data_IF_906637873271
#
_entry.id   IF_906637873271
#
_cell.length_a   1.000
_cell.length_b   1.000
_cell.length_c   1.000
_cell.angle_alpha   90.00
_cell.angle_beta   90.00
_cell.angle_gamma   90.00
#
_symmetry.space_group_name_H-M   'P 1'
#
loop_
_entity.id
_entity.type
_entity.pdbx_description
1 polymer ?
#
# COMPACT_ATOMS: atom_id res chain seq x y z
N UNK A 1 -0.89 4.12 8.34
CA UNK A 1 -1.49 4.70 7.58
C UNK A 1 -1.39 5.80 8.36
N UNK A 2 -1.88 6.04 9.76
CA UNK A 2 -1.66 7.43 10.29
C UNK A 2 -0.81 7.88 10.14
N UNK A 3 0.49 7.05 10.89
CA UNK A 3 2.19 7.52 11.02
C UNK A 3 2.61 7.87 9.69
N UNK A 4 2.10 6.80 8.61
CA UNK A 4 2.71 7.71 7.30
C UNK A 4 2.14 8.65 6.88
N UNK A 5 0.76 9.32 7.14
CA UNK A 5 -0.03 10.45 6.66
C UNK A 5 0.98 11.61 7.59
N UNK A 6 1.23 11.47 8.69
CA UNK A 6 1.97 12.40 9.59
C UNK A 6 3.39 12.57 9.19
N UNK A 7 4.47 11.40 8.42
CA UNK A 7 5.20 11.54 8.14
C UNK A 7 5.40 12.69 6.87
N UNK A 8 4.69 12.11 5.86
CA UNK A 8 3.87 13.05 4.58
C UNK A 8 3.73 14.72 4.96
N UNK A 9 2.82 14.86 5.88
CA UNK A 9 2.49 16.16 6.17
C UNK A 9 3.91 17.13 6.92
N UNK A 10 4.48 15.90 7.56
CA UNK A 10 6.01 16.77 7.93
C UNK A 10 6.95 16.90 6.64
N UNK A 11 6.84 16.29 5.84
CA UNK A 11 7.72 16.53 5.24
C UNK A 11 7.30 17.38 4.16
N UNK A 12 6.03 17.31 3.28
CA UNK A 12 5.36 18.44 2.76
C UNK A 12 6.06 20.16 3.29
N UNK A 13 5.67 20.49 4.73
CA UNK A 13 5.89 21.32 5.28
C UNK A 13 7.01 21.31 5.68
N UNK A 14 8.10 20.80 5.83
CA UNK A 14 9.42 21.12 6.18
C UNK A 14 9.96 21.74 5.27
N UNK A 15 9.75 20.69 3.54
CA UNK A 15 10.60 21.09 2.69
C UNK A 15 9.61 21.78 1.19
N UNK A 16 8.43 22.40 1.56
CA UNK A 16 7.60 23.25 1.04
C UNK A 16 8.51 23.97 0.09
N UNK A 17 9.35 24.77 0.29
CA UNK A 17 9.89 25.81 -0.90
C UNK A 17 11.26 25.57 -1.12
N UNK A 18 11.76 24.67 -0.29
CA UNK A 18 13.44 24.37 -0.92
C UNK A 18 13.92 22.89 -0.50
N UNK A 19 14.58 21.97 -1.19
CA UNK A 19 15.08 21.17 -0.95
C UNK A 19 16.39 20.64 -0.10
N UNK A 20 16.81 21.75 0.53
CA UNK A 20 17.89 21.82 1.61
C UNK A 20 17.99 20.45 2.84
N UNK A 21 19.00 19.88 2.91
CA UNK A 21 19.31 18.44 4.10
C UNK A 21 19.18 19.33 5.52
N UNK A 22 17.97 19.96 6.10
CA UNK A 22 18.01 20.15 7.72
C UNK A 22 17.55 19.16 8.31
N UNK A 23 17.68 18.00 8.02
CA UNK A 23 16.82 16.55 8.95
C UNK A 23 17.61 15.46 8.68
N UNK A 24 18.98 14.93 8.44
CA UNK A 24 19.27 13.89 8.14
C UNK A 24 18.61 12.33 9.04
N UNK A 25 18.36 12.53 10.09
CA UNK A 25 18.16 11.58 10.52
C UNK A 25 16.45 11.70 10.85
N UNK A 26 15.65 13.16 10.06
CA UNK A 26 14.34 11.99 9.93
C UNK A 26 14.45 11.68 8.65
N UNK A 27 15.48 11.70 7.79
CA UNK A 27 15.16 11.63 6.50
C UNK A 27 15.42 9.72 6.53
N UNK A 28 16.09 8.82 7.18
CA UNK A 28 16.52 7.92 7.25
C UNK A 28 15.10 7.06 8.38
N UNK A 29 14.84 7.80 9.16
CA UNK A 29 13.24 7.08 9.81
C UNK A 29 12.65 6.96 8.89
N UNK A 30 11.73 8.17 8.21
CA UNK A 30 11.12 8.42 7.18
C UNK A 30 10.64 7.57 5.86
N UNK A 31 12.30 7.21 5.66
CA UNK A 31 12.55 5.79 4.54
C UNK A 31 12.45 4.64 4.92
N UNK A 32 13.24 4.57 6.09
CA UNK A 32 13.08 2.96 6.90
C UNK A 32 11.41 2.69 7.52
N UNK A 33 10.60 3.53 7.49
CA UNK A 33 9.21 3.34 7.33
C UNK A 33 8.55 2.06 6.56
N UNK A 34 8.83 2.45 5.20
CA UNK A 34 8.57 1.65 4.16
C UNK A 34 7.07 1.76 3.56
N UNK A 35 6.77 3.20 3.69
CA UNK A 35 4.93 3.23 3.64
C UNK A 35 4.01 2.88 2.67
N UNK A 36 4.70 3.17 1.63
CA UNK A 36 4.04 2.70 0.32
C UNK A 36 3.46 1.30 -0.15
N UNK A 37 4.68 0.35 0.61
CA UNK A 37 3.83 -0.72 0.03
C UNK A 37 2.53 -1.22 1.26
N UNK A 38 3.01 -0.57 2.95
CA UNK A 38 2.39 -1.08 3.46
C UNK A 38 0.69 -0.34 3.81
N UNK A 39 0.92 0.75 2.96
CA UNK A 39 0.09 1.65 2.86
C UNK A 39 -1.16 -0.02 1.81
N UNK A 40 -0.98 -0.30 0.95
CA UNK A 40 -1.38 -0.93 0.06
C UNK A 40 -1.59 -2.54 0.23
N UNK A 41 -0.93 -3.16 1.08
CA UNK A 41 -0.86 -4.04 1.89
C UNK A 41 -1.82 -3.87 3.00
N UNK A 42 -2.35 -3.05 3.69
CA UNK A 42 -3.19 -2.44 4.76
C UNK A 42 -4.41 -2.64 3.91
N UNK A 43 -4.62 -2.11 2.77
CA UNK A 43 -6.08 -2.01 1.77
C UNK A 43 -6.17 -3.13 1.66
N UNK A 44 -5.12 -4.19 0.95
CA UNK A 44 -5.79 -5.65 0.85
C UNK A 44 -6.50 -6.25 1.52
N UNK A 45 -5.54 -6.14 3.02
CA UNK A 45 -6.08 -6.82 4.51
C UNK A 45 -7.69 -6.10 4.96
N UNK A 46 -7.64 -5.01 4.41
CA UNK A 46 -9.12 -4.22 4.75
C UNK A 46 -10.12 -4.97 3.87
N UNK A 47 -9.85 -5.11 2.35
CA UNK A 47 -11.09 -6.12 1.36
C UNK A 47 -11.10 -7.01 2.00
N UNK A 48 -9.80 -8.06 2.19
CA UNK A 48 -10.30 -9.14 2.96
C UNK A 48 -11.19 -9.45 4.02
N UNK A 49 -10.39 -8.57 4.85
CA UNK A 49 -11.42 -8.42 6.08
C UNK A 49 -12.88 -8.45 5.79
N UNK A 50 -13.31 -7.51 5.26
CA UNK A 50 -14.64 -7.55 4.41
C UNK A 50 -15.57 -8.22 3.57
N UNK A 51 -14.67 -9.34 2.87
CA UNK A 51 -14.99 -10.54 2.27
C UNK A 51 -15.52 -11.84 3.13
N UNK A 52 -14.46 -11.71 4.11
CA UNK A 52 -14.32 -12.78 5.46
C UNK A 52 -15.76 -12.79 6.09
N UNK A 53 -16.29 -11.43 6.41
CA UNK A 53 -17.15 -10.61 7.41
C UNK A 53 -18.88 -10.89 6.39
N UNK A 54 -18.74 -11.08 5.00
CA UNK A 54 -19.65 -11.53 4.58
C UNK A 54 -20.02 -12.61 3.66
N UNK A 55 -18.84 -13.39 3.85
CA UNK A 55 -19.22 -14.63 3.76
C UNK A 55 -19.84 -15.26 4.43
N UNK A 56 -20.60 -16.73 3.96
CA UNK A 56 -21.99 -17.41 5.05
C UNK A 56 -21.14 -18.67 6.20
N UNK A 57 -19.75 -18.70 5.92
CA UNK A 57 -19.18 -19.15 6.98
C UNK A 57 -18.46 -18.20 7.96
N UNK A 58 -18.91 -16.96 7.86
CA UNK A 58 -18.38 -16.22 8.78
C UNK A 58 -19.12 -16.30 10.16
N UNK A 59 -20.47 -17.29 10.34
CA UNK A 59 -21.33 -17.31 12.00
C UNK A 59 -20.42 -18.56 12.05
N UNK A 60 -19.68 -19.61 11.66
CA UNK A 60 -19.13 -21.12 11.95
C UNK A 60 -17.42 -20.80 12.58
N UNK A 61 -16.90 -19.42 12.42
CA UNK A 61 -15.64 -19.89 12.72
C UNK A 61 -15.01 -20.01 14.38
N UNK A 62 -13.98 -20.66 13.82
CA UNK A 62 -13.64 -20.94 15.63
C UNK A 62 -12.40 -20.01 16.14
N UNK A 63 -12.45 -20.47 17.21
CA UNK A 63 -11.18 -19.36 17.57
C UNK A 63 -10.15 -19.53 16.93
N UNK A 64 -9.01 -20.62 16.04
CA UNK A 64 -8.38 -21.20 15.72
C UNK A 64 -8.50 -20.48 14.43
N UNK A 65 -9.56 -20.20 13.40
CA UNK A 65 -9.72 -20.10 12.69
C UNK A 65 -9.55 -18.07 12.46
N UNK A 66 -10.17 -17.54 13.59
CA UNK A 66 -9.82 -16.16 14.07
C UNK A 66 -8.33 -16.00 14.29
N UNK A 67 -7.35 -17.24 14.90
CA UNK A 67 -6.17 -16.51 15.03
C UNK A 67 -5.46 -16.92 13.73
N UNK A 68 -5.74 -17.81 12.68
CA UNK A 68 -4.68 -17.98 11.53
C UNK A 68 -5.25 -16.82 10.95
N UNK A 69 -6.45 -16.44 10.94
CA UNK A 69 -7.11 -14.83 9.65
C UNK A 69 -5.58 -13.52 10.59
N UNK A 70 -5.86 -13.54 12.08
CA UNK A 70 -4.77 -12.49 12.56
C UNK A 70 -3.90 -12.78 12.05
N UNK A 71 -2.97 -14.15 12.00
CA UNK A 71 -1.49 -13.75 11.45
C UNK A 71 -1.03 -13.29 10.35
N UNK A 72 -2.28 -13.62 9.89
CA UNK A 72 -1.76 -13.55 7.93
C UNK A 72 -2.15 -11.77 7.77
N UNK A 73 -3.01 -11.36 8.76
CA UNK A 73 -3.18 -9.84 8.04
C UNK A 73 -2.09 -9.13 8.89
N UNK A 74 -1.56 -9.52 10.40
CA UNK A 74 -0.27 -8.51 10.93
C UNK A 74 1.10 -8.89 9.82
N UNK A 75 1.01 -10.52 9.31
CA UNK A 75 2.11 -10.70 8.55
C UNK A 75 1.98 -9.86 7.19
N UNK A 76 1.00 -9.21 6.46
CA UNK A 76 0.92 -9.21 5.15
C UNK A 76 0.84 -7.83 5.74
N UNK A 77 0.55 -7.03 6.73
CA UNK A 77 0.82 -5.71 7.03
C UNK A 77 1.87 -5.38 7.20
N UNK A 78 2.56 -5.98 8.23
CA UNK A 78 4.14 -5.67 8.39
C UNK A 78 4.81 -6.75 7.87
N UNK A 79 4.90 -7.68 7.93
CA UNK A 79 5.67 -8.94 7.82
C UNK A 79 6.15 -8.40 6.04
N UNK A 80 5.44 -8.39 5.00
CA UNK A 80 6.16 -7.97 4.11
C UNK A 80 6.62 -6.50 3.79
N UNK A 81 5.96 -5.45 4.09
CA UNK A 81 6.92 -4.06 4.05
C UNK A 81 8.12 -4.69 5.03
N UNK A 82 8.24 -5.03 5.99
CA UNK A 82 10.11 -5.44 6.40
C UNK A 82 10.76 -6.03 5.62
N UNK A 83 10.25 -7.21 4.82
CA UNK A 83 11.13 -8.15 4.05
C UNK A 83 11.67 -7.49 2.91
N UNK A 84 10.05 -6.63 2.23
CA UNK A 84 10.58 -5.72 0.75
C UNK A 84 11.58 -4.22 1.19
N UNK A 85 11.20 -4.18 2.59
CA UNK A 85 12.32 -2.78 2.92
C UNK A 85 13.90 -3.36 3.43
N UNK A 86 14.05 -4.59 3.30
CA UNK A 86 15.42 -5.15 3.59
C UNK A 86 15.60 -5.50 2.38
N UNK A 87 14.77 -6.13 1.36
CA UNK A 87 15.47 -6.08 -0.03
C UNK A 87 15.53 -4.99 -0.76
N UNK A 88 15.23 -3.82 -0.25
CA UNK A 88 15.49 -2.19 -0.85
C UNK A 88 17.11 -2.28 -1.03
N UNK A 89 18.17 -2.49 0.15
CA UNK A 89 19.32 -2.67 0.22
C UNK A 89 19.97 -3.21 -0.86
N UNK A 90 19.39 -4.12 -2.25
CA UNK A 90 19.92 -4.68 -3.05
C UNK A 90 19.69 -3.60 -4.26
N UNK A 91 18.72 -2.61 -4.35
CA UNK A 91 18.96 -1.83 -5.21
C UNK A 91 18.54 -0.59 -4.77
N UNK A 92 18.70 0.01 -3.78
CA UNK A 92 19.28 1.26 -3.93
C UNK A 92 20.12 2.12 -3.84
N UNK A 93 20.00 3.38 -4.87
CA UNK A 93 20.87 3.74 -5.99
C UNK A 93 21.76 5.13 -4.44
N UNK A 94 21.60 5.91 -3.74
CA UNK A 94 21.88 6.60 -2.57
C UNK A 94 21.31 6.19 -1.69
N UNK A 95 21.80 7.08 -0.35
CA UNK A 95 20.91 6.63 0.81
C UNK A 95 19.63 7.56 1.03
N UNK A 96 19.52 8.55 0.70
CA UNK A 96 18.56 9.26 0.20
C UNK A 96 18.56 10.34 -0.74
N UNK A 97 16.92 10.62 -1.37
CA UNK A 97 17.16 12.00 -2.06
C UNK A 97 15.80 13.00 -1.53
N UNK A 98 15.93 14.40 -1.69
CA UNK A 98 15.47 15.51 -1.04
C UNK A 98 14.52 15.56 -1.97
N UNK A 99 13.39 16.04 -2.34
CA UNK A 99 12.91 16.83 -3.42
C UNK A 99 11.83 17.94 -2.60
N UNK A 100 12.42 19.03 -3.36
CA UNK A 100 11.07 20.15 -3.08
C UNK A 100 9.92 19.63 -3.04
N UNK A 101 9.03 20.23 -1.76
CA UNK A 101 7.83 20.34 -1.76
C UNK A 101 7.09 18.82 -1.25
N UNK A 102 8.01 17.53 -1.78
CA UNK A 102 7.22 16.31 -1.11
C UNK A 102 8.42 15.80 -0.01
N UNK A 103 9.71 16.24 0.06
CA UNK A 103 10.64 15.80 1.71
C UNK A 103 11.57 14.68 0.82
N UNK A 104 12.07 14.20 1.91
CA UNK A 104 12.80 12.66 1.95
C UNK A 104 12.12 11.69 1.18
N UNK A 105 12.79 11.30 0.38
CA UNK A 105 12.75 10.03 -0.87
C UNK A 105 13.47 8.67 -1.24
N UNK A 106 13.17 7.80 -1.21
CA UNK A 106 13.72 6.70 -1.27
C UNK A 106 14.58 6.65 -2.80
N UNK A 107 15.41 6.38 -3.25
CA UNK A 107 16.39 6.29 -4.56
C UNK A 107 16.55 4.90 -4.46
N UNK A 108 16.71 5.02 -5.68
CA UNK A 108 16.36 3.54 -6.80
C UNK A 108 16.74 3.70 -8.16
N UNK A 109 17.69 2.60 -8.65
CA UNK A 109 18.08 2.73 -10.02
C UNK A 109 16.90 1.46 -10.82
N UNK A 110 16.76 1.79 -11.66
CA UNK A 110 16.23 0.70 -12.57
C UNK A 110 16.79 -0.61 -13.00
N UNK A 111 16.66 -2.07 -12.64
CA UNK A 111 17.10 -3.21 -12.86
C UNK A 111 15.65 -4.29 -12.81
N UNK A 112 16.41 -5.16 -13.33
CA UNK A 112 15.50 -6.55 -12.58
C UNK A 112 15.18 -7.06 -11.79
N UNK A 113 16.00 -6.55 -10.70
CA UNK A 113 15.84 -6.41 -9.23
C UNK A 113 14.05 -6.15 -8.67
N UNK A 114 14.68 -4.45 -9.27
CA UNK A 114 13.79 -3.46 -9.50
C UNK A 114 12.24 -3.70 -9.45
N UNK A 115 12.58 -4.42 -10.57
CA UNK A 115 11.38 -5.11 -11.15
C UNK A 115 10.16 -5.88 -10.42
N UNK A 116 10.87 -6.75 -10.26
CA UNK A 116 10.83 -8.22 -9.00
C UNK A 116 10.21 -7.77 -7.77
N UNK A 117 11.47 -7.21 -7.25
CA UNK A 117 11.56 -6.51 -5.76
C UNK A 117 10.37 -5.54 -5.57
N UNK A 118 10.01 -4.20 -6.21
CA UNK A 118 9.45 -3.56 -5.78
C UNK A 118 8.42 -3.34 -6.63
N UNK A 119 7.81 -3.15 -8.51
CA UNK A 119 7.25 -2.66 -9.10
C UNK A 119 5.92 -4.00 -9.12
N UNK A 120 6.45 -5.39 -8.62
CA UNK A 120 5.47 -6.06 -9.12
C UNK A 120 4.38 -6.52 -7.62
N UNK A 121 4.74 -6.01 -6.55
CA UNK A 121 3.47 -5.93 -5.48
C UNK A 121 2.36 -5.63 -5.54
N UNK A 122 2.74 -4.18 -5.86
CA UNK A 122 1.82 -3.16 -6.17
C UNK A 122 0.64 -3.33 -6.99
N UNK A 123 0.92 -4.22 -8.35
CA UNK A 123 -0.25 -4.57 -9.11
C UNK A 123 -0.64 -5.78 -8.22
N UNK A 124 0.02 -6.90 -7.31
CA UNK A 124 -0.55 -7.64 -6.91
C UNK A 124 -1.61 -7.42 -5.62
N UNK A 125 -1.10 -6.66 -4.69
CA UNK A 125 -1.98 -6.20 -3.75
C UNK A 125 -3.33 -5.53 -4.64
N UNK A 126 -3.05 -4.75 -5.59
CA UNK A 126 -4.36 -3.86 -5.94
C UNK A 126 -5.57 -5.13 -6.61
N UNK A 127 -4.75 -6.01 -7.35
CA UNK A 127 -6.03 -6.64 -7.99
C UNK A 127 -6.24 -7.44 -6.94
N UNK A 128 -5.33 -8.26 -5.94
CA UNK A 128 -6.16 -9.23 -4.84
C UNK A 128 -7.18 -7.88 -4.17
N UNK A 129 -6.61 -6.71 -3.84
CA UNK A 129 -8.27 -5.90 -3.24
C UNK A 129 -9.33 -6.17 -3.95
N UNK A 130 -8.88 -5.77 -5.44
CA UNK A 130 -9.98 -5.78 -5.91
C UNK A 130 -11.19 -6.84 -5.71
N UNK A 131 -10.51 -8.27 -6.14
CA UNK A 131 -10.94 -9.22 -6.41
C UNK A 131 -11.97 -9.43 -4.97
N UNK A 132 -11.20 -9.20 -3.58
CA UNK A 132 -12.13 -9.38 -2.40
C UNK A 132 -13.39 -7.91 -2.34
N UNK A 133 -12.64 -7.01 -3.12
CA UNK A 133 -14.01 -6.23 -2.97
C UNK A 133 -15.26 -6.80 -3.93
N UNK A 134 -14.83 -6.50 -5.40
CA UNK A 134 -15.89 -7.76 -5.89
C UNK A 134 -16.79 -8.74 -5.36
N UNK A 135 -16.07 -9.43 -4.86
CA UNK A 135 -16.80 -10.13 -4.21
C UNK A 135 -17.44 -10.26 -2.85
N UNK A 136 -16.78 -8.67 -2.28
CA UNK A 136 -18.02 -8.70 -0.98
C UNK A 136 -19.18 -7.88 -1.92
N UNK A 137 -18.95 -6.54 -2.88
CA UNK A 137 -20.14 -6.00 -3.32
C UNK A 137 -20.96 -7.36 -4.08
N UNK A 138 -20.78 -8.59 -4.85
CA UNK A 138 -21.73 -9.57 -5.35
C UNK A 138 -22.29 -10.11 -4.49
N UNK A 139 -21.82 -10.31 -3.00
CA UNK A 139 -22.43 -11.29 -1.59
C UNK A 139 -23.42 -10.52 -1.35
N UNK A 140 -23.29 -9.29 -1.11
CA UNK A 140 -23.93 -8.08 -0.38
C UNK A 140 -25.11 -7.61 -1.25
N UNK A 141 -24.82 -7.77 -2.59
CA UNK A 141 -26.00 -7.47 -3.48
C UNK A 141 -27.11 -8.83 -3.83
N UNK A 142 -26.52 -10.06 -3.99
CA UNK A 142 -27.61 -11.22 -3.49
C UNK A 142 -27.97 -11.60 -2.50
N UNK A 143 -26.75 -10.77 -1.14
CA UNK A 143 -28.19 -10.51 0.14
C UNK A 143 -29.03 -10.06 0.17
N UNK A 144 -28.96 -9.18 -0.63
CA UNK A 144 -30.38 -8.23 -0.42
C UNK A 144 -31.55 -9.00 -1.32
N UNK A 145 -30.91 -9.24 -2.63
CA UNK A 145 -31.87 -10.14 -3.44
C UNK A 145 -32.73 -11.29 -2.54
N UNK A 146 -31.85 -11.73 -1.64
CA UNK A 146 -32.88 -12.68 -0.96
C UNK A 146 -33.37 -12.39 0.10
N UNK A 147 -32.99 -11.08 0.71
CA UNK A 147 -33.91 -10.52 1.98
C UNK A 147 -35.58 -9.37 1.31
N UNK A 148 -34.93 -9.45 0.09
CA UNK A 148 -36.17 -8.75 -0.59
C UNK A 148 -37.37 -10.04 -0.83
N UNK A 149 -36.94 -11.02 -0.66
CA UNK A 149 -38.45 -12.51 -0.79
C UNK A 149 -37.86 -12.79 1.45
N UNK A 150 -37.71 -11.98 2.03
CA UNK A 150 -37.67 -12.77 3.19
C UNK A 150 -38.15 -11.42 4.17
N UNK A 151 -38.29 -10.22 3.37
CA UNK A 151 -38.62 -9.52 4.23
C UNK A 151 -39.98 -9.31 4.77
N UNK A 152 -41.12 -10.56 4.52
CA UNK A 152 -42.16 -10.11 5.31
C UNK A 152 -41.90 -11.27 6.76
N UNK A 153 -41.13 -11.75 7.09
CA UNK A 153 -40.32 -12.08 8.39
C UNK A 153 -39.03 -12.30 9.19
N UNK A 154 -38.80 -11.20 10.28
CA UNK A 154 -37.79 -11.60 11.60
C UNK A 154 -36.02 -11.45 10.92
N UNK A 155 -35.78 -10.62 11.67
CA UNK A 155 -34.90 -10.76 12.00
C UNK A 155 -33.10 -10.90 11.48
N UNK A 156 -32.54 -9.94 10.64
CA UNK A 156 -31.58 -10.09 10.01
C UNK A 156 -30.30 -9.95 10.90
N UNK A 157 -29.52 -10.91 11.11
CA UNK A 157 -27.96 -10.74 11.87
C UNK A 157 -26.82 -9.43 11.60
N UNK A 158 -27.16 -8.86 10.42
CA UNK A 158 -26.41 -7.68 10.35
C UNK A 158 -27.49 -6.19 10.33
N UNK A 159 -27.32 -5.48 11.29
CA UNK A 159 -27.87 -4.30 11.15
C UNK A 159 -27.90 -3.15 9.54
N UNK A 160 -28.79 -2.77 9.09
CA UNK A 160 -28.64 -2.07 7.72
C UNK A 160 -27.23 -0.87 7.82
N UNK A 161 -27.60 -0.27 8.72
CA UNK A 161 -26.43 0.38 8.73
C UNK A 161 -24.98 -0.18 8.81
N UNK A 162 -24.62 -0.79 9.34
CA UNK A 162 -23.48 -1.62 9.03
C UNK A 162 -23.25 -2.16 7.78
N UNK A 163 -24.28 -2.87 6.88
CA UNK A 163 -24.93 -3.02 5.83
C UNK A 163 -24.49 -2.21 4.74
N UNK A 164 -25.09 -1.11 5.20
CA UNK A 164 -24.45 0.23 4.19
C UNK A 164 -22.89 0.45 4.48
N UNK A 165 -22.44 0.92 4.71
CA UNK A 165 -21.16 1.01 5.72
C UNK A 165 -19.90 0.07 5.03
N UNK A 166 -20.23 -1.19 4.89
CA UNK A 166 -19.58 -2.00 4.33
C UNK A 166 -19.22 -2.36 2.51
N UNK A 167 -20.92 -1.32 2.49
CA UNK A 167 -20.75 -1.48 0.28
C UNK A 167 -20.46 -0.45 0.21
N UNK A 168 -20.98 0.79 1.02
CA UNK A 168 -19.81 1.94 0.28
C UNK A 168 -18.58 2.36 0.62
N UNK A 169 -17.89 1.38 1.27
CA UNK A 169 -16.67 1.64 1.52
C UNK A 169 -15.80 0.06 0.26
N UNK A 170 -16.31 -0.72 0.55
CA UNK A 170 -16.38 -1.73 -1.05
C UNK A 170 -15.67 -0.95 -2.28
N UNK A 171 -17.20 -0.50 -2.41
CA UNK A 171 -17.48 0.08 -3.64
C UNK A 171 -16.48 1.68 -3.95
N UNK A 172 -16.36 2.29 -3.06
CA UNK A 172 -15.34 3.48 -2.73
C UNK A 172 -13.86 2.68 -3.31
N UNK A 173 -13.51 1.93 -3.08
CA UNK A 173 -12.19 1.10 -3.17
C UNK A 173 -12.17 0.47 -4.91
N UNK A 174 -13.54 0.16 -5.34
CA UNK A 174 -13.26 -0.03 -6.91
C UNK A 174 -13.49 1.07 -7.57
N UNK A 175 -13.75 2.16 -7.31
CA UNK A 175 -14.51 3.16 -7.95
C UNK A 175 -13.12 4.15 -7.90
N UNK A 176 -12.35 4.06 -6.71
CA UNK A 176 -11.35 5.36 -6.51
C UNK A 176 -10.09 4.85 -6.37
N UNK A 177 -9.89 3.58 -5.38
CA UNK A 177 -8.79 2.89 -5.08
C UNK A 177 -7.60 2.27 -5.75
N UNK A 178 -8.66 1.34 -6.90
CA UNK A 178 -8.03 0.65 -8.14
C UNK A 178 -7.64 1.49 -9.59
N UNK A 179 -8.80 2.75 -9.70
CA UNK A 179 -7.91 3.26 -10.36
C UNK A 179 -6.57 4.68 -10.45
N UNK A 180 -6.26 4.87 -8.98
CA UNK A 180 -5.49 5.74 -8.46
C UNK A 180 -3.97 4.52 -7.98
N UNK A 181 -4.50 3.63 -8.02
CA UNK A 181 -3.49 1.97 -7.80
C UNK A 181 -3.03 2.36 -9.30
N UNK A 182 -3.45 2.12 -10.61
CA UNK A 182 -2.83 1.65 -11.88
C UNK A 182 -2.75 2.97 -12.43
N UNK A 183 -3.24 3.97 -11.77
CA UNK A 183 -2.36 5.81 -12.15
C UNK A 183 -0.90 5.89 -12.07
N UNK A 184 -1.08 5.29 -10.40
CA UNK A 184 0.29 5.01 -9.61
C UNK A 184 1.46 4.54 -10.05
N UNK A 185 0.85 3.37 -10.22
CA UNK A 185 1.82 2.77 -11.37
C UNK A 185 2.28 2.84 -12.59
N UNK A 186 1.48 3.55 -13.30
CA UNK A 186 1.75 4.38 -14.34
C UNK A 186 2.87 4.95 -14.37
N UNK A 187 2.83 5.91 -13.07
CA UNK A 187 4.00 7.49 -12.77
C UNK A 187 4.95 6.29 -12.46
N UNK A 188 4.86 5.28 -11.73
CA UNK A 188 5.83 4.86 -11.42
C UNK A 188 7.00 3.86 -12.38
N UNK A 189 6.28 4.07 -13.76
CA UNK A 189 7.41 3.49 -14.98
C UNK A 189 7.35 4.33 -15.52
N UNK A 190 6.50 5.37 -15.55
CA UNK A 190 7.14 6.74 -16.69
C UNK A 190 8.35 7.56 -16.13
N UNK A 191 8.00 7.75 -14.69
CA UNK A 191 9.26 8.26 -13.74
C UNK A 191 10.59 7.74 -13.84
N UNK A 192 10.55 5.88 -14.19
CA UNK A 192 11.74 5.03 -13.87
C UNK A 192 12.28 5.77 -14.85
N UNK A 193 13.19 5.82 -14.66
CA UNK A 193 14.16 6.29 -15.63
C UNK A 193 15.47 4.94 -16.72
N UNK A 194 16.00 5.31 -17.00
CA UNK A 194 16.49 4.33 -18.29
C UNK A 194 17.17 3.00 -17.49
N UNK A 195 16.71 2.01 -18.23
CA UNK A 195 17.25 1.01 -17.51
C UNK A 195 18.48 -0.11 -17.80
N UNK A 196 18.65 0.24 -16.26
CA UNK A 196 19.93 -0.68 -16.11
C UNK A 196 20.56 -1.99 -15.95
N UNK A 197 21.75 -2.34 -16.19
CA UNK A 197 22.38 -3.71 -16.37
C UNK A 197 22.40 -3.50 -14.52
N UNK A 198 21.78 -4.84 -13.83
CA UNK A 198 22.19 -4.53 -12.50
C UNK A 198 24.08 -5.45 -12.35
N UNK A 199 24.24 -4.18 -11.63
CA UNK A 199 25.56 -4.38 -11.15
C UNK A 199 25.66 -4.21 -9.64
N UNK A 200 26.10 -4.83 -7.92
CA UNK A 200 26.11 -4.57 -6.86
C UNK A 200 26.91 -3.07 -6.38
N UNK A 201 28.41 -3.41 -7.08
CA UNK A 201 29.14 -2.43 -6.97
C UNK A 201 28.48 -1.26 -7.44
N UNK A 202 28.55 -0.68 -8.64
CA UNK A 202 27.53 0.30 -9.23
C UNK A 202 26.44 0.86 -8.32
N UNK A 203 25.64 0.15 -8.28
CA UNK A 203 24.42 0.77 -7.34
C UNK A 203 25.21 0.96 -5.59
N UNK A 204 25.92 0.40 -5.41
CA UNK A 204 26.79 0.74 -4.14
C UNK A 204 27.70 1.76 -4.57
N UNK A 205 28.17 2.15 -5.52
CA UNK A 205 29.09 3.67 -5.42
C UNK A 205 28.25 4.96 -5.47
N UNK A 206 27.28 4.68 -5.73
CA UNK A 206 25.89 6.02 -4.95
C UNK A 206 26.48 6.50 -3.64
N UNK A 207 26.31 5.78 -2.51
CA UNK A 207 26.74 5.45 -1.54
C UNK A 207 27.94 6.27 -0.93
N UNK A 208 29.10 6.05 -1.82
CA UNK A 208 29.69 6.31 -1.31
C UNK A 208 30.39 7.91 -2.25
N UNK A 209 30.17 8.11 -3.14
CA UNK A 209 30.36 9.24 -3.98
C UNK A 209 29.55 10.49 -3.40
N UNK A 210 27.59 10.10 -3.92
CA UNK A 210 26.97 10.93 -3.78
C UNK A 210 26.05 10.43 -2.45
N UNK A 211 25.66 10.36 -1.63
CA UNK A 211 24.96 9.55 -1.07
C UNK A 211 23.40 10.26 -0.42
N UNK A 212 23.74 11.72 -1.01
CA UNK A 212 22.34 12.55 -0.63
C UNK A 212 22.40 13.18 -2.15
N UNK A 213 20.90 12.93 -2.65
CA UNK A 213 20.38 13.33 -3.95
C UNK A 213 19.71 14.92 -3.73
N UNK A 214 19.60 15.89 -4.00
CA UNK A 214 19.17 17.20 -4.09
C UNK A 214 18.18 17.31 -5.35
N UNK A 215 16.75 17.93 -5.36
CA UNK A 215 16.08 17.60 -6.67
C UNK A 215 15.19 19.20 -6.19
N UNK A 216 15.65 20.19 -6.39
CA UNK A 216 15.18 21.55 -6.44
C UNK A 216 14.04 21.89 -7.25
N UNK A 217 13.59 20.68 -8.55
CA UNK A 217 13.03 21.60 -9.24
C UNK A 217 11.42 21.39 -8.46
N UNK A 218 10.43 21.28 -8.81
CA UNK A 218 8.87 21.87 -7.91
C UNK A 218 8.54 20.30 -9.24
N UNK A 219 8.40 19.55 -7.81
CA UNK A 219 7.32 18.42 -8.14
C UNK A 219 5.67 18.32 -8.88
#
# INVERSE_FOLDING_TARGET
VVLLNAIEFIQAVVWYSDAKNRAPVWCDIAIGVGGSIGRLAAVYCIARFLADVVSPRATALTRQDRRRRAIHDYFMSFGVPIIIMACHVVYQANRFAIIRGVGCQATQYMSWPTLIMRLVWGPVFAVGGMMYSAYTVFRLIRHRRNFHRVVAGAHSALTTTRFIRLAALSISYLAIGVPLAIYGAVNAIDLSGPYLDYSWSYFRSGWHDHPITIVDTPA
#
